data_IF_557177954025
#
_entry.id   IF_557177954025
#
_cell.length_a   1.000
_cell.length_b   1.000
_cell.length_c   1.000
_cell.angle_alpha   90.00
_cell.angle_beta   90.00
_cell.angle_gamma   90.00
#
_symmetry.space_group_name_H-M   'P 1'
#
loop_
_entity.id
_entity.type
_entity.pdbx_description
1 polymer ?
#
# COMPACT_ATOMS: atom_id res chain seq x y z
N UNK A 1 -11.37 -10.94 -3.83
CA UNK A 1 -9.95 -10.65 -3.97
C UNK A 1 -9.62 -9.69 -4.93
N UNK A 2 -8.66 -8.97 -4.86
CA UNK A 2 -7.62 -7.86 -5.74
C UNK A 2 -6.99 -8.33 -6.28
N UNK A 3 -6.58 -7.89 -7.78
CA UNK A 3 -5.74 -8.28 -8.68
C UNK A 3 -4.76 -7.29 -9.24
N UNK A 4 -3.80 -6.79 -9.72
CA UNK A 4 -2.79 -5.63 -10.03
C UNK A 4 -1.93 -6.05 -10.73
N UNK A 5 -1.76 -5.79 -11.93
CA UNK A 5 -1.07 -6.04 -13.21
C UNK A 5 0.00 -4.80 -13.73
N UNK A 6 1.10 -4.74 -13.19
CA UNK A 6 1.92 -3.90 -13.52
C UNK A 6 2.93 -3.89 -15.22
N UNK A 7 3.08 -3.41 -15.61
CA UNK A 7 4.20 -3.28 -16.60
C UNK A 7 3.86 -1.96 -18.01
N UNK A 8 4.95 -2.22 -18.52
CA UNK A 8 5.28 -0.85 -19.63
C UNK A 8 4.39 -1.46 -20.64
N UNK A 9 3.88 -0.03 -21.44
CA UNK A 9 3.73 -0.56 -22.77
C UNK A 9 3.92 -1.80 -23.25
N UNK A 10 3.27 -1.98 -24.39
CA UNK A 10 3.63 -3.22 -25.19
C UNK A 10 4.40 -4.67 -24.46
N UNK A 11 4.07 -4.27 -22.88
CA UNK A 11 4.66 -5.56 -22.42
C UNK A 11 3.24 -6.83 -22.73
N UNK A 12 2.40 -6.46 -23.10
CA UNK A 12 1.61 -8.14 -23.72
C UNK A 12 -0.03 -7.64 -22.13
N UNK A 13 0.67 -6.59 -21.73
CA UNK A 13 -1.25 -6.81 -20.10
C UNK A 13 -2.09 -6.71 -20.79
N UNK A 14 -2.28 -6.25 -21.77
CA UNK A 14 -3.95 -5.94 -22.25
C UNK A 14 -4.65 -7.81 -22.43
N UNK A 15 -3.86 -8.52 -23.07
CA UNK A 15 -3.95 -9.82 -23.29
C UNK A 15 -4.28 -10.51 -22.31
N UNK A 16 -3.15 -10.41 -21.46
CA UNK A 16 -3.11 -10.87 -20.40
C UNK A 16 -4.25 -10.80 -19.42
N UNK A 17 -4.86 -9.62 -18.82
CA UNK A 17 -5.79 -9.06 -18.40
C UNK A 17 -6.80 -9.29 -18.40
N UNK A 18 -7.34 -9.84 -20.13
CA UNK A 18 -8.57 -10.43 -20.78
C UNK A 18 -8.63 -11.95 -20.16
N UNK A 19 -7.75 -12.35 -20.02
CA UNK A 19 -7.72 -13.67 -19.73
C UNK A 19 -7.84 -13.87 -17.92
N UNK A 20 -6.96 -13.19 -17.25
CA UNK A 20 -7.35 -13.25 -15.96
C UNK A 20 -8.98 -12.62 -16.20
N UNK A 21 -9.52 -11.75 -16.50
CA UNK A 21 -10.57 -10.89 -16.33
C UNK A 21 -11.14 -12.83 -16.43
N UNK A 22 -11.36 -13.30 -17.65
CA UNK A 22 -12.28 -14.73 -17.79
C UNK A 22 -12.38 -15.55 -16.99
N UNK A 23 -11.05 -15.87 -16.50
CA UNK A 23 -10.72 -16.90 -15.16
C UNK A 23 -11.23 -16.64 -13.86
N UNK A 24 -11.27 -14.81 -13.86
CA UNK A 24 -12.28 -15.15 -12.31
C UNK A 24 -13.68 -15.03 -12.97
N UNK A 25 -14.27 -14.94 -14.26
CA UNK A 25 -15.49 -14.65 -14.45
C UNK A 25 -15.82 -16.53 -14.12
N UNK A 26 -15.47 -16.89 -14.33
CA UNK A 26 -15.04 -18.43 -14.49
C UNK A 26 -15.55 -18.91 -13.34
N UNK A 27 -14.55 -18.88 -12.49
CA UNK A 27 -14.61 -19.58 -11.13
C UNK A 27 -15.64 -18.92 -10.01
N UNK A 28 -15.37 -17.69 -10.17
CA UNK A 28 -16.43 -16.47 -9.55
C UNK A 28 -17.83 -16.06 -9.73
N UNK A 29 -18.80 -17.39 -10.47
CA UNK A 29 -20.02 -16.88 -11.09
C UNK A 29 -21.17 -16.23 -10.07
N UNK A 30 -20.97 -15.06 -10.55
CA UNK A 30 -22.37 -14.51 -9.42
C UNK A 30 -21.88 -13.64 -8.78
N UNK A 31 -20.53 -13.67 -9.13
CA UNK A 31 -20.03 -12.21 -8.28
C UNK A 31 -19.65 -10.91 -9.34
N UNK A 32 -18.99 -9.63 -9.57
CA UNK A 32 -19.45 -8.51 -9.95
C UNK A 32 -17.84 -8.72 -9.98
N UNK A 33 -17.15 -8.49 -11.06
CA UNK A 33 -15.90 -8.28 -11.97
C UNK A 33 -15.79 -6.52 -11.94
N UNK A 34 -14.88 -5.41 -11.29
CA UNK A 34 -14.41 -4.38 -11.10
C UNK A 34 -13.25 -4.39 -11.90
N UNK A 35 -12.91 -3.85 -13.12
CA UNK A 35 -12.08 -3.45 -13.97
C UNK A 35 -11.60 -2.00 -13.62
N UNK A 36 -10.43 -1.84 -12.92
CA UNK A 36 -9.89 -0.34 -13.29
C UNK A 36 -8.35 -0.01 -14.13
N UNK A 37 -8.27 1.17 -14.65
CA UNK A 37 -7.20 1.76 -15.52
C UNK A 37 -6.46 2.64 -14.73
N UNK A 38 -5.87 2.72 -14.14
CA UNK A 38 -5.00 3.52 -13.49
C UNK A 38 -3.82 4.29 -14.64
N UNK A 39 -4.67 5.18 -15.28
CA UNK A 39 -3.17 6.34 -16.38
C UNK A 39 -2.98 7.22 -15.63
N UNK A 40 -2.77 8.64 -16.64
CA UNK A 40 -2.07 9.21 -15.88
C UNK A 40 -3.57 10.41 -15.03
N UNK A 41 -2.81 10.91 -13.82
CA UNK A 41 -4.20 11.41 -13.20
C UNK A 41 -4.75 12.64 -14.19
N UNK A 42 -6.29 13.07 -13.87
CA UNK A 42 -6.61 13.98 -13.98
C UNK A 42 -6.58 15.13 -13.22
N UNK A 43 -6.23 15.36 -12.54
CA UNK A 43 -5.46 16.29 -11.00
C UNK A 43 -3.81 15.76 -11.19
N UNK A 44 -3.29 17.04 -11.46
CA UNK A 44 -1.73 16.60 -10.86
C UNK A 44 -1.75 16.98 -9.59
N UNK A 45 -2.49 16.94 -8.42
CA UNK A 45 -2.08 17.02 -7.41
C UNK A 45 -2.19 15.67 -6.24
N UNK A 46 -1.23 15.58 -5.57
CA UNK A 46 -1.55 14.95 -4.27
C UNK A 46 -2.37 14.24 -3.93
N UNK A 47 -3.46 15.16 -3.26
CA UNK A 47 -4.38 15.09 -2.54
C UNK A 47 -5.80 14.39 -3.35
N UNK A 48 -5.73 14.83 -5.13
CA UNK A 48 -6.17 14.31 -5.73
C UNK A 48 -6.28 12.64 -6.15
N UNK A 49 -4.72 12.47 -5.99
CA UNK A 49 -4.46 11.28 -6.44
C UNK A 49 -4.23 9.82 -5.63
N UNK A 50 -4.61 10.67 -4.11
CA UNK A 50 -4.71 10.21 -3.07
C UNK A 50 -6.11 9.47 -2.81
N UNK A 51 -6.56 10.44 -2.67
CA UNK A 51 -8.13 10.19 -3.25
C UNK A 51 -8.76 9.41 -4.36
N UNK A 52 -8.21 9.37 -5.20
CA UNK A 52 -8.55 9.03 -6.35
C UNK A 52 -8.13 7.18 -5.99
N UNK A 53 -7.03 6.81 -5.34
CA UNK A 53 -6.64 5.24 -5.09
C UNK A 53 -7.73 4.94 -3.54
N UNK A 54 -7.97 5.81 -2.73
CA UNK A 54 -8.83 5.88 -1.56
C UNK A 54 -9.88 5.22 -2.37
N UNK A 55 -11.04 6.23 -2.82
CA UNK A 55 -12.39 6.31 -3.22
C UNK A 55 -12.19 4.81 -4.62
N UNK A 56 -11.54 4.11 -4.96
CA UNK A 56 -11.39 3.44 -5.70
C UNK A 56 -11.23 1.93 -4.76
N UNK A 57 -10.14 1.84 -4.05
CA UNK A 57 -10.34 0.61 -2.96
C UNK A 57 -11.68 0.80 -1.86
N UNK A 58 -12.05 1.86 -1.65
CA UNK A 58 -13.51 2.00 -0.69
C UNK A 58 -14.61 1.14 -1.87
N UNK A 59 -14.32 1.24 -3.12
CA UNK A 59 -15.34 0.58 -3.94
C UNK A 59 -15.39 -0.84 -4.24
N UNK A 60 -14.04 -0.85 -3.78
CA UNK A 60 -13.71 -2.84 -4.24
C UNK A 60 -13.84 -3.00 -2.93
N UNK A 61 -14.38 -2.17 -1.59
CA UNK A 61 -14.55 -2.11 -0.28
C UNK A 61 -15.62 -3.28 0.16
N UNK A 62 -14.72 -4.49 0.71
CA UNK A 62 -15.81 -5.18 1.59
C UNK A 62 -17.41 -5.72 1.02
N UNK A 63 -17.82 -5.22 -0.15
CA UNK A 63 -18.79 -6.53 -0.82
C UNK A 63 -18.16 -7.82 -0.78
N UNK A 64 -18.37 -8.78 -0.01
CA UNK A 64 -17.75 -10.32 -0.11
C UNK A 64 -18.21 -10.77 -1.64
N UNK A 65 -18.88 -10.10 -2.66
CA UNK A 65 -19.51 -10.22 -3.73
C UNK A 65 -18.96 -9.54 -5.29
N UNK A 66 -17.57 -9.02 -4.67
CA UNK A 66 -17.30 -8.40 -5.48
C UNK A 66 -15.53 -8.87 -5.83
N UNK A 67 -15.44 -9.42 -7.15
CA UNK A 67 -13.64 -9.04 -7.45
C UNK A 67 -13.12 -7.95 -8.32
N UNK A 68 -11.84 -7.51 -7.91
CA UNK A 68 -11.40 -6.30 -8.83
C UNK A 68 -9.97 -6.80 -9.48
N UNK A 69 -10.03 -6.61 -10.26
CA UNK A 69 -8.84 -6.69 -11.54
C UNK A 69 -8.33 -5.07 -12.11
N UNK A 70 -7.01 -4.58 -11.47
CA UNK A 70 -6.38 -3.36 -12.45
C UNK A 70 -5.32 -3.48 -13.22
N UNK A 71 -5.33 -2.97 -14.49
CA UNK A 71 -4.45 -2.41 -15.14
C UNK A 71 -3.81 -1.39 -15.15
N UNK A 72 -2.66 -1.85 -14.43
CA UNK A 72 -1.77 -0.47 -13.44
C UNK A 72 -2.20 -0.11 -11.87
N UNK A 73 -1.32 0.35 -11.42
CA UNK A 73 -1.87 1.29 -9.83
C UNK A 73 -1.11 1.92 -9.37
N UNK A 74 -0.46 2.35 -8.68
CA UNK A 74 0.63 3.45 -8.42
C UNK A 74 1.64 3.11 -8.40
N UNK A 75 2.70 2.37 -9.22
CA UNK A 75 3.50 2.32 -9.55
C UNK A 75 4.00 3.15 -10.69
N UNK A 76 3.12 3.90 -11.47
CA UNK A 76 2.74 4.64 -12.37
C UNK A 76 3.43 6.22 -12.05
N UNK A 77 3.28 6.10 -10.85
CA UNK A 77 4.14 7.11 -9.63
C UNK A 77 5.63 7.05 -10.06
N UNK A 78 6.03 6.33 -9.58
CA UNK A 78 7.40 6.39 -9.98
C UNK A 78 8.25 5.91 -11.57
N UNK A 79 7.32 5.02 -11.88
CA UNK A 79 7.79 4.62 -13.45
C UNK A 79 7.46 5.56 -14.36
N UNK A 80 6.95 6.65 -14.56
CA UNK A 80 6.27 7.60 -15.49
C UNK A 80 6.87 9.02 -15.32
N UNK A 81 6.44 9.22 -14.25
CA UNK A 81 6.25 10.45 -13.59
C UNK A 81 7.62 11.50 -13.48
N UNK A 82 8.80 10.44 -13.33
CA UNK A 82 10.19 11.28 -13.59
C UNK A 82 9.83 11.84 -14.86
N UNK A 83 9.81 11.04 -15.84
CA UNK A 83 9.74 11.69 -17.26
C UNK A 83 8.82 12.36 -17.78
N UNK A 84 7.46 12.26 -17.53
CA UNK A 84 5.88 13.09 -18.29
C UNK A 84 5.88 13.74 -17.43
N UNK A 85 5.91 13.84 -16.13
CA UNK A 85 5.51 14.87 -15.11
C UNK A 85 6.56 15.37 -14.11
N UNK A 86 7.81 15.39 -14.50
CA UNK A 86 8.92 15.83 -13.78
C UNK A 86 8.77 17.00 -12.54
N UNK A 87 7.96 18.10 -12.84
CA UNK A 87 7.80 19.04 -11.76
C UNK A 87 6.74 18.50 -10.70
N UNK A 88 6.23 17.59 -10.65
CA UNK A 88 5.25 16.69 -9.81
C UNK A 88 5.74 15.76 -9.28
N UNK A 89 7.23 15.00 -9.41
CA UNK A 89 7.71 14.38 -8.88
C UNK A 89 8.38 14.32 -7.65
N UNK A 90 7.51 14.39 -6.51
CA UNK A 90 8.26 14.28 -5.39
C UNK A 90 8.95 13.06 -4.31
N UNK A 91 10.14 13.40 -4.15
CA UNK A 91 11.01 12.40 -3.67
C UNK A 91 11.12 11.26 -4.76
N UNK A 92 11.05 11.24 -5.80
CA UNK A 92 11.24 10.58 -6.56
C UNK A 92 9.92 9.25 -6.77
N UNK A 93 9.10 9.59 -6.00
CA UNK A 93 7.54 9.00 -5.89
C UNK A 93 6.32 9.71 -6.58
N UNK A 94 6.61 10.57 -7.68
CA UNK A 94 5.64 11.01 -8.02
C UNK A 94 4.57 12.03 -7.23
N UNK A 95 3.57 11.88 -7.53
CA UNK A 95 2.52 12.55 -6.75
C UNK A 95 2.38 12.33 -5.82
N UNK A 96 2.60 10.83 -5.31
CA UNK A 96 2.27 9.91 -3.90
C UNK A 96 3.41 10.61 -3.07
N UNK A 97 4.36 11.23 -3.38
CA UNK A 97 5.79 11.25 -2.17
C UNK A 97 6.08 9.94 -1.58
N UNK A 98 7.03 9.88 -0.94
CA UNK A 98 7.26 8.66 -0.40
C UNK A 98 6.38 8.06 0.74
N UNK A 99 5.41 9.12 1.65
CA UNK A 99 4.65 8.61 2.48
C UNK A 99 3.09 7.86 2.15
N UNK A 100 2.92 8.50 0.71
CA UNK A 100 1.66 8.07 -0.08
C UNK A 100 2.42 6.80 -0.36
N UNK A 101 3.15 6.90 -1.53
CA UNK A 101 3.70 5.40 -1.41
C UNK A 101 3.25 4.41 -0.84
N UNK A 102 4.37 4.30 0.42
CA UNK A 102 4.36 3.58 1.79
C UNK A 102 2.95 3.13 2.30
N UNK A 103 2.18 3.92 2.11
CA UNK A 103 0.63 4.19 2.52
C UNK A 103 -0.06 3.39 1.86
N UNK A 104 -0.14 3.21 0.66
CA UNK A 104 -0.88 2.35 -0.87
C UNK A 104 -0.29 1.11 -0.42
N UNK A 105 1.00 1.11 -0.31
CA UNK A 105 1.92 -0.14 -0.43
C UNK A 105 0.83 -0.98 0.56
N UNK A 106 1.02 -0.81 2.29
CA UNK A 106 0.70 -1.02 3.64
C UNK A 106 -0.81 -1.36 3.13
N UNK A 107 -1.40 -0.48 2.32
CA UNK A 107 -3.16 -0.51 2.26
C UNK A 107 -3.20 -2.00 1.16
N UNK A 108 -2.46 -2.18 0.26
CA UNK A 108 -2.42 -3.18 -0.37
C UNK A 108 -2.43 -4.57 0.66
N UNK A 109 -1.51 -4.49 1.30
CA UNK A 109 -1.08 -5.40 1.90
C UNK A 109 -1.96 -6.25 2.52
N UNK A 110 -2.46 -5.03 3.46
CA UNK A 110 -3.71 -5.81 4.31
C UNK A 110 -4.74 -6.13 3.62
N UNK A 111 -5.34 -5.69 2.54
CA UNK A 111 -6.55 -6.10 1.71
C UNK A 111 -6.16 -7.72 0.93
N UNK A 112 -4.93 -7.73 0.98
CA UNK A 112 -4.61 -9.46 0.42
C UNK A 112 -4.73 -8.92 -1.11
N UNK A 113 -4.17 -7.60 -1.66
CA UNK A 113 -4.12 -7.46 -3.10
C UNK A 113 -2.85 -8.40 -3.61
N UNK A 114 -2.85 -9.13 -4.77
CA UNK A 114 -2.31 -9.33 -5.21
C UNK A 114 -1.37 -8.94 -6.50
N UNK A 115 0.08 -8.10 -6.31
CA UNK A 115 0.65 -7.45 -7.36
C UNK A 115 1.41 -8.41 -8.26
N UNK A 116 1.62 -7.92 -9.34
CA UNK A 116 2.06 -9.05 -10.39
C UNK A 116 2.53 -7.60 -11.27
N UNK A 117 4.02 -7.81 -11.53
CA UNK A 117 4.72 -6.97 -12.33
C UNK A 117 5.30 -7.99 -13.97
N UNK A 118 4.26 -7.52 -15.03
CA UNK A 118 4.88 -8.19 -16.05
C UNK A 118 5.99 -7.73 -17.01
N UNK A 119 6.69 -8.37 -16.97
CA UNK A 119 8.20 -8.08 -17.52
C UNK A 119 8.50 -9.01 -18.79
N UNK A 120 8.88 -7.70 -19.41
CA UNK A 120 9.31 -8.38 -21.18
C UNK A 120 10.83 -7.61 -21.24
N UNK A 121 11.74 -8.14 -21.80
CA UNK A 121 13.33 -7.84 -22.68
C UNK A 121 13.25 -6.06 -23.14
N UNK A 122 13.88 -5.11 -23.02
CA UNK A 122 13.38 -4.00 -24.02
C UNK A 122 13.40 -4.33 -25.27
N UNK A 123 14.46 -5.06 -26.05
CA UNK A 123 14.46 -5.67 -27.77
C UNK A 123 12.96 -6.03 -27.86
N UNK A 124 12.06 -7.03 -27.08
CA UNK A 124 10.67 -7.24 -27.68
C UNK A 124 9.82 -5.96 -26.95
N UNK A 125 9.92 -5.39 -26.13
CA UNK A 125 9.10 -3.86 -26.05
C UNK A 125 9.06 -3.44 -26.90
N UNK A 126 10.59 -2.56 -27.76
CA UNK A 126 10.67 -1.57 -28.76
C UNK A 126 10.46 -2.34 -29.37
N UNK A 127 10.26 -3.36 -30.46
CA UNK A 127 10.00 -4.45 -31.58
C UNK A 127 8.61 -4.16 -31.69
N UNK A 128 7.64 -4.22 -30.39
CA UNK A 128 6.40 -4.04 -30.20
C UNK A 128 5.61 -3.01 -30.45
N UNK A 129 6.26 -2.18 -29.72
CA UNK A 129 6.15 -0.77 -29.65
C UNK A 129 6.03 -0.06 -31.47
N UNK A 130 7.33 -0.18 -32.15
CA UNK A 130 7.34 0.28 -33.31
C UNK A 130 6.80 -0.46 -34.27
N UNK A 131 6.13 -1.66 -34.24
CA UNK A 131 4.86 -2.51 -34.93
C UNK A 131 3.66 -1.86 -34.79
N UNK A 132 3.67 -1.52 -33.64
CA UNK A 132 1.75 -1.06 -33.02
C UNK A 132 1.76 0.54 -33.15
N UNK A 133 2.71 1.07 -33.10
CA UNK A 133 2.55 2.50 -32.84
C UNK A 133 2.36 2.91 -31.48
N UNK A 134 2.80 4.30 -30.95
CA UNK A 134 1.89 4.62 -29.87
C UNK A 134 2.36 6.46 -29.81
N UNK A 135 1.22 6.71 -29.39
CA UNK A 135 1.37 8.24 -28.96
C UNK A 135 1.87 8.60 -27.72
N UNK A 136 2.19 8.16 -26.59
CA UNK A 136 2.32 8.68 -25.92
C UNK A 136 3.85 8.17 -25.26
N UNK A 137 4.31 6.62 -25.40
CA UNK A 137 5.39 6.57 -25.15
C UNK A 137 6.19 6.26 -26.27
N UNK A 138 7.55 7.05 -25.85
CA UNK A 138 8.95 6.60 -27.25
C UNK A 138 9.53 5.96 -27.30
N UNK A 139 9.85 5.33 -28.34
CA UNK A 139 10.82 4.33 -27.86
C UNK A 139 12.40 4.69 -27.26
N UNK A 140 12.65 5.54 -27.37
CA UNK A 140 13.68 6.23 -26.68
C UNK A 140 13.70 6.53 -25.33
N UNK A 141 12.64 6.25 -24.96
CA UNK A 141 11.88 6.33 -22.92
C UNK A 141 11.95 4.96 -22.94
N UNK A 142 11.25 4.03 -23.30
CA UNK A 142 11.66 2.66 -23.01
C UNK A 142 12.68 2.37 -21.80
N UNK A 143 13.89 2.74 -22.35
CA UNK A 143 14.84 2.08 -21.33
C UNK A 143 14.71 2.69 -20.03
N UNK A 144 14.63 3.85 -19.86
CA UNK A 144 14.45 4.55 -18.53
C UNK A 144 12.90 4.03 -17.80
N UNK A 145 11.98 3.86 -18.16
CA UNK A 145 11.08 3.48 -18.12
C UNK A 145 11.41 2.12 -17.61
N UNK A 146 11.38 0.86 -18.16
CA UNK A 146 12.03 -0.26 -17.22
C UNK A 146 12.97 -0.18 -16.38
N UNK A 147 13.72 0.99 -16.20
CA UNK A 147 15.06 1.11 -15.28
C UNK A 147 13.90 1.29 -13.85
N UNK A 148 12.62 2.34 -14.10
CA UNK A 148 11.90 2.81 -13.35
C UNK A 148 11.11 1.65 -12.63
N UNK A 149 10.45 1.08 -13.40
CA UNK A 149 10.05 -0.16 -13.28
C UNK A 149 10.76 -1.34 -12.36
N UNK A 150 11.98 -1.55 -12.62
CA UNK A 150 12.75 -2.40 -11.38
C UNK A 150 13.04 -1.17 -9.99
N UNK A 151 12.87 0.07 -9.96
CA UNK A 151 13.30 0.54 -8.74
C UNK A 151 11.94 0.27 -8.05
N UNK A 152 10.53 0.83 -9.02
CA UNK A 152 9.31 0.82 -8.52
C UNK A 152 9.38 -0.62 -7.88
N UNK A 153 9.80 -2.04 -8.30
CA UNK A 153 9.47 -3.16 -8.14
C UNK A 153 10.35 -3.72 -6.77
N UNK A 154 11.68 -3.20 -6.89
CA UNK A 154 12.05 -3.18 -5.50
C UNK A 154 11.93 -2.75 -4.63
N UNK A 155 11.19 -1.40 -4.44
CA UNK A 155 10.57 -0.67 -3.11
C UNK A 155 9.17 -1.35 -2.91
N UNK A 156 8.30 -2.01 -3.83
CA UNK A 156 6.93 -3.00 -3.54
C UNK A 156 7.36 -3.59 -2.53
N UNK A 157 6.47 -3.54 -1.55
CA UNK A 157 5.67 -4.79 -0.62
C UNK A 157 4.46 -5.52 -0.87
N UNK A 158 4.09 -4.98 -2.03
CA UNK A 158 2.64 -5.86 -1.65
C UNK A 158 3.21 -6.37 -3.49
N UNK A 159 4.12 -6.31 -4.05
CA UNK A 159 4.83 -6.82 -5.51
C UNK A 159 4.66 -8.30 -4.72
N UNK A 160 3.99 -9.52 -5.11
CA UNK A 160 3.80 -10.53 -5.18
C UNK A 160 4.46 -11.54 -5.90
N UNK A 161 4.68 -11.12 -7.71
CA UNK A 161 5.46 -12.34 -8.17
C UNK A 161 5.45 -11.22 -9.61
N UNK A 162 7.03 -11.20 -10.10
CA UNK A 162 7.45 -10.70 -11.10
C UNK A 162 6.94 -12.22 -12.51
N UNK A 163 6.38 -11.70 -13.45
CA UNK A 163 6.12 -12.84 -14.42
C UNK A 163 6.88 -12.33 -16.17
N UNK A 164 7.69 -13.35 -16.52
CA UNK A 164 7.81 -12.89 -17.62
C UNK A 164 7.37 -14.23 -18.66
N UNK A 165 6.54 -13.80 -19.07
CA UNK A 165 6.49 -14.66 -20.62
C UNK A 165 6.99 -14.58 -21.84
N UNK A 166 7.25 -15.93 -22.30
CA UNK A 166 8.02 -16.38 -23.66
C UNK A 166 7.43 -14.98 -24.15
N UNK A 167 8.64 -14.25 -25.13
CA UNK A 167 8.87 -12.92 -26.20
C UNK A 167 7.24 -13.13 -27.23
N UNK A 168 7.58 -14.51 -27.45
CA UNK A 168 6.84 -14.74 -29.00
C UNK A 168 5.70 -15.59 -29.50
N UNK A 169 5.36 -15.99 -27.50
CA UNK A 169 4.02 -16.37 -27.60
C UNK A 169 2.93 -16.32 -27.04
N UNK A 170 1.63 -16.33 -27.24
CA UNK A 170 0.56 -16.15 -26.12
C UNK A 170 0.02 -17.36 -25.63
N UNK A 171 0.85 -18.23 -25.87
CA UNK A 171 -0.09 -19.52 -25.86
C UNK A 171 -0.24 -20.03 -24.35
N UNK A 172 0.80 -19.55 -23.54
CA UNK A 172 1.19 -19.34 -21.85
C UNK A 172 -0.18 -18.54 -21.33
N UNK A 173 -0.59 -17.78 -21.76
CA UNK A 173 -2.03 -16.51 -21.20
C UNK A 173 -2.51 -17.39 -20.12
N UNK A 174 -3.38 -18.24 -21.04
CA UNK A 174 -4.64 -19.20 -19.68
C UNK A 174 -3.89 -19.62 -18.53
N UNK A 175 -2.43 -20.26 -18.91
CA UNK A 175 -2.10 -21.06 -17.97
C UNK A 175 -1.92 -19.92 -16.91
N UNK A 176 -1.41 -18.66 -16.91
CA UNK A 176 -0.37 -17.62 -16.30
C UNK A 176 -1.71 -17.12 -15.84
N UNK A 177 -3.12 -16.42 -16.36
CA UNK A 177 -4.15 -16.27 -15.79
C UNK A 177 -4.64 -17.09 -14.50
N UNK A 178 -4.49 -18.32 -14.89
CA UNK A 178 -4.74 -19.43 -13.94
C UNK A 178 -4.04 -18.91 -12.69
N UNK A 179 -2.53 -19.39 -12.83
CA UNK A 179 -2.06 -18.71 -11.58
C UNK A 179 -1.83 -17.63 -11.20
N UNK A 180 -2.39 -16.92 -11.48
CA UNK A 180 -2.18 -15.35 -11.21
C UNK A 180 -3.73 -15.00 -10.38
N UNK A 181 -4.86 -16.12 -10.68
CA UNK A 181 -6.24 -16.27 -9.70
C UNK A 181 -5.95 -17.37 -9.03
N UNK A 182 -5.11 -18.44 -8.60
CA UNK A 182 -4.77 -19.07 -7.95
C UNK A 182 -4.03 -18.68 -6.60
N UNK A 183 -3.46 -17.41 -6.96
CA UNK A 183 -2.21 -16.32 -6.21
C UNK A 183 -3.03 -15.83 -5.41
N UNK A 184 -3.82 -14.87 -6.14
CA UNK A 184 -4.80 -14.02 -5.44
C UNK A 184 -5.76 -14.76 -4.70
N UNK A 185 -6.78 -15.72 -5.05
CA UNK A 185 -7.14 -16.51 -4.22
C UNK A 185 -6.75 -16.75 -2.57
N UNK A 186 -5.28 -17.22 -2.48
CA UNK A 186 -4.76 -18.17 -1.40
C UNK A 186 -4.41 -16.83 -0.74
N UNK A 187 -4.21 -15.51 -1.41
CA UNK A 187 -3.59 -14.44 -0.73
C UNK A 187 -5.05 -13.67 0.26
N UNK A 188 -5.98 -13.58 -0.65
CA UNK A 188 -7.03 -13.33 0.05
C UNK A 188 -7.76 -13.64 1.20
N UNK A 189 -7.79 -15.45 1.09
CA UNK A 189 -8.23 -16.02 2.25
C UNK A 189 -7.07 -15.60 3.24
N UNK A 190 -5.98 -15.39 3.11
CA UNK A 190 -4.74 -15.11 4.71
C UNK A 190 -5.39 -14.43 5.17
N UNK A 191 -5.41 -12.73 4.62
CA UNK A 191 -6.30 -11.47 5.35
C UNK A 191 -7.58 -11.58 5.80
N UNK A 192 -8.54 -11.98 4.66
CA UNK A 192 -10.19 -11.98 5.15
C UNK A 192 -10.42 -12.37 6.57
N UNK A 193 -9.64 -12.98 7.34
CA UNK A 193 -9.81 -13.25 8.61
C UNK A 193 -9.94 -11.74 9.30
N UNK A 194 -9.15 -11.04 9.40
CA UNK A 194 -8.47 -9.73 10.00
C UNK A 194 -9.34 -8.63 9.42
N UNK A 195 -9.53 -8.82 7.92
CA UNK A 195 -10.59 -7.91 7.38
C UNK A 195 -11.87 -7.49 7.73
N UNK A 196 -12.45 -9.15 7.69
CA UNK A 196 -14.05 -8.76 8.35
C UNK A 196 -14.03 -8.42 9.76
N UNK A 197 -13.28 -8.68 10.64
CA UNK A 197 -13.43 -8.34 11.89
C UNK A 197 -13.11 -6.68 12.33
N UNK A 198 -11.89 -6.18 11.50
CA UNK A 198 -10.89 -4.87 11.34
C UNK A 198 -11.15 -4.38 10.31
N UNK A 199 -11.48 -3.90 9.72
CA UNK A 199 -11.79 -3.17 8.47
C UNK A 199 -11.10 -2.71 8.32
N UNK A 200 -10.88 -1.74 9.07
CA UNK A 200 -9.77 -0.41 9.65
C UNK A 200 -8.36 -0.69 10.08
N UNK A 201 -7.99 -1.73 9.94
CA UNK A 201 -6.55 -2.23 9.97
C UNK A 201 -5.76 -1.70 8.73
N UNK A 202 -5.15 -1.53 8.61
CA UNK A 202 -4.18 -1.51 7.47
C UNK A 202 -2.42 -1.94 7.62
N UNK A 203 -1.80 -2.45 6.90
CA UNK A 203 -0.42 -3.31 7.28
C UNK A 203 -0.30 -4.36 6.74
N UNK A 204 0.81 -4.90 7.39
CA UNK A 204 0.81 -6.10 7.29
C UNK A 204 0.12 -7.45 8.31
N UNK A 205 -0.41 -8.43 7.91
CA UNK A 205 -1.28 -9.33 8.09
C UNK A 205 -0.77 -10.02 9.20
N UNK A 206 0.88 -10.21 9.38
CA UNK A 206 1.77 -10.81 10.52
C UNK A 206 2.79 -9.91 11.22
N UNK A 207 1.82 -8.39 11.86
CA UNK A 207 3.29 -7.34 11.74
C UNK A 207 4.03 -7.56 12.66
N UNK A 208 5.63 -6.97 12.73
CA UNK A 208 6.28 -7.08 13.81
C UNK A 208 6.41 -6.15 14.97
N UNK A 209 5.40 -4.74 13.97
CA UNK A 209 5.13 -3.81 15.44
C UNK A 209 3.48 -3.21 14.89
N UNK A 210 2.65 -2.98 15.99
CA UNK A 210 1.36 -2.16 15.83
C UNK A 210 1.32 -1.02 16.53
N UNK A 211 1.42 0.12 15.18
CA UNK A 211 1.29 1.23 15.49
C UNK A 211 -0.37 1.91 15.83
N UNK A 212 -0.41 2.24 16.99
CA UNK A 212 -1.63 2.85 17.59
C UNK A 212 -2.00 4.17 17.90
N UNK A 213 -2.94 5.00 16.99
CA UNK A 213 -2.88 6.36 16.80
C UNK A 213 -3.97 6.43 18.05
N UNK A 214 -4.37 7.59 17.84
CA UNK A 214 -5.44 8.14 19.00
C UNK A 214 -6.68 7.86 17.90
N UNK A 215 -7.30 9.24 16.71
CA UNK A 215 -8.15 9.26 16.44
C UNK A 215 -7.78 9.59 14.60
N UNK A 216 -8.50 9.59 14.09
CA UNK A 216 -8.84 9.96 12.30
C UNK A 216 -8.59 11.46 12.39
N UNK A 217 -7.76 12.10 11.54
CA UNK A 217 -8.18 13.75 11.34
C UNK A 217 -9.45 13.11 10.30
N UNK A 218 -10.90 13.55 11.13
CA UNK A 218 -11.42 14.40 9.64
C UNK A 218 -11.23 15.51 8.66
N UNK A 219 -10.84 14.78 7.57
CA UNK A 219 -10.62 15.68 6.53
C UNK A 219 -11.73 15.40 5.86
N UNK A 220 -12.67 16.61 6.68
CA UNK A 220 -13.98 17.30 5.62
C UNK A 220 -13.94 17.65 4.00
N UNK A 221 -12.75 17.92 4.10
CA UNK A 221 -12.39 18.25 2.54
C UNK A 221 -12.66 16.77 1.45
N UNK A 222 -12.50 15.65 2.13
CA UNK A 222 -12.58 14.24 1.02
C UNK A 222 -13.79 13.76 1.09
N UNK A 223 -14.87 14.68 1.32
CA UNK A 223 -16.60 14.18 1.26
C UNK A 223 -16.50 13.04 2.57
N UNK A 224 -17.52 12.66 3.30
CA UNK A 224 -17.87 11.58 4.22
C UNK A 224 -16.82 10.79 4.19
N UNK A 225 -16.49 11.16 5.48
CA UNK A 225 -15.37 10.53 6.66
C UNK A 225 -14.51 8.97 5.68
N UNK A 226 -13.27 9.07 4.71
CA UNK A 226 -12.10 8.57 4.80
C UNK A 226 -11.99 7.41 5.93
N UNK A 227 -12.49 6.39 6.94
CA UNK A 227 -12.20 5.81 8.04
C UNK A 227 -10.50 5.86 8.03
N UNK A 228 -9.88 5.49 7.12
CA UNK A 228 -8.69 4.80 7.27
C UNK A 228 -7.60 5.62 7.86
N UNK A 229 -6.57 5.02 8.88
CA UNK A 229 -5.37 5.57 9.62
C UNK A 229 -4.58 5.74 9.09
N UNK A 230 -3.75 7.33 9.53
CA UNK A 230 -2.61 7.57 9.34
C UNK A 230 -2.73 7.92 7.89
N UNK A 231 -3.55 8.12 6.83
CA UNK A 231 -3.69 8.62 5.35
C UNK A 231 -2.47 10.41 5.33
N UNK A 232 -1.69 9.88 4.67
CA UNK A 232 -0.71 10.76 4.32
C UNK A 232 -1.34 12.09 3.65
N UNK A 233 -2.13 13.08 3.88
CA UNK A 233 -2.22 14.50 3.24
C UNK A 233 -0.92 15.28 3.59
N UNK A 234 -0.74 16.01 2.75
CA UNK A 234 0.31 17.27 2.75
C UNK A 234 0.42 17.66 4.10
N UNK A 235 1.84 17.66 4.51
CA UNK A 235 2.49 17.80 6.16
C UNK A 235 1.12 17.87 7.60
N UNK A 236 0.56 16.20 6.86
CA UNK A 236 -0.01 15.99 8.55
C UNK A 236 0.36 15.11 9.90
N UNK A 237 -0.02 14.70 10.04
CA UNK A 237 0.76 13.59 11.26
C UNK A 237 0.82 12.12 10.29
N UNK A 238 0.00 11.83 9.33
CA UNK A 238 0.36 10.94 8.42
C UNK A 238 1.81 10.77 7.62
N UNK A 239 1.44 11.88 7.04
CA UNK A 239 2.69 12.01 6.21
C UNK A 239 3.92 11.90 6.91
N UNK A 240 4.45 12.63 8.52
CA UNK A 240 5.22 12.72 8.69
C UNK A 240 5.63 11.37 9.79
N UNK A 241 4.78 10.40 10.22
CA UNK A 241 5.01 9.04 10.55
C UNK A 241 5.31 8.23 9.52
N UNK A 242 4.84 8.26 8.35
CA UNK A 242 5.32 7.93 7.54
C UNK A 242 6.55 7.84 6.75
N UNK A 243 7.14 8.93 6.78
CA UNK A 243 8.27 9.20 6.24
C UNK A 243 9.45 8.69 7.15
N UNK A 244 9.09 9.16 8.37
CA UNK A 244 10.01 8.64 9.50
C UNK A 244 10.38 7.23 9.52
N UNK A 245 9.37 6.00 9.31
CA UNK A 245 9.54 4.86 10.13
C UNK A 245 10.76 4.51 8.85
N UNK A 246 11.57 3.46 9.55
CA UNK A 246 12.81 2.81 8.54
C UNK A 246 12.61 2.16 7.47
N UNK A 247 12.95 2.42 6.71
CA UNK A 247 12.87 1.29 5.15
C UNK A 247 12.48 -0.02 5.55
N UNK A 248 13.61 -0.88 6.48
CA UNK A 248 13.30 -2.18 6.77
C UNK A 248 12.41 -2.38 7.39
N UNK A 249 11.52 -1.71 8.47
CA UNK A 249 10.67 -1.58 9.10
C UNK A 249 9.36 -1.40 8.80
N UNK A 250 9.20 -0.56 8.05
CA UNK A 250 7.43 -0.10 7.64
C UNK A 250 7.11 -0.94 6.89
N UNK A 251 7.40 -2.45 6.00
CA UNK A 251 6.89 -3.28 5.79
C UNK A 251 6.10 -4.07 6.85
N UNK A 252 6.96 -4.30 8.10
CA UNK A 252 6.82 -5.14 9.29
C UNK A 252 5.82 -4.15 9.85
N UNK A 253 4.68 -3.54 9.57
CA UNK A 253 3.88 -2.29 10.61
C UNK A 253 2.50 -2.94 10.36
N UNK A 254 1.87 -2.96 11.53
CA UNK A 254 0.36 -2.58 11.48
C UNK A 254 0.20 -1.22 11.71
N UNK A 255 -1.33 -0.97 11.75
CA UNK A 255 -1.44 0.82 12.04
C UNK A 255 -2.95 0.19 11.81
N UNK A 256 -3.44 0.81 12.98
CA UNK A 256 -4.94 1.01 13.66
C UNK A 256 -5.02 2.53 14.25
N UNK A 257 -6.04 3.23 14.77
CA UNK A 257 -6.52 3.87 15.81
C UNK A 257 -7.04 3.69 16.84
N UNK A 258 -6.88 3.54 17.82
CA UNK A 258 -7.88 3.34 19.08
C UNK A 258 -9.49 3.67 19.13
N UNK A 259 -9.70 4.80 18.40
CA UNK A 259 -11.27 5.72 18.54
C UNK A 259 -11.83 4.69 17.61
N UNK A 260 -10.97 4.30 16.11
CA UNK A 260 -12.00 3.47 15.53
C UNK A 260 -11.75 2.15 15.30
N UNK A 261 -11.58 1.54 16.57
CA UNK A 261 -11.71 0.17 17.01
C UNK A 261 -12.86 0.27 18.36
N UNK A 262 -13.20 -0.33 18.75
CA UNK A 262 -14.11 -1.00 19.94
C UNK A 262 -13.03 -1.72 20.89
N UNK A 263 -13.24 -1.54 22.24
CA UNK A 263 -11.77 -1.62 23.18
C UNK A 263 -11.29 -3.05 23.31
N UNK A 264 -12.42 -3.82 23.10
CA UNK A 264 -12.93 -5.31 23.43
C UNK A 264 -12.07 -5.99 21.70
N UNK A 265 -12.11 -5.39 20.73
CA UNK A 265 -12.13 -5.43 19.36
C UNK A 265 -10.31 -5.13 19.17
N UNK A 266 -9.49 -4.30 19.65
CA UNK A 266 -8.30 -3.82 19.74
C UNK A 266 -7.52 -4.84 20.49
N UNK A 267 -7.89 -5.65 21.38
CA UNK A 267 -7.61 -6.67 22.18
C UNK A 267 -7.03 -8.09 21.37
N UNK A 268 -8.74 -8.21 20.65
CA UNK A 268 -8.57 -9.54 19.93
C UNK A 268 -7.46 -9.46 18.94
N UNK A 269 -7.81 -7.67 18.14
CA UNK A 269 -6.47 -7.60 16.50
C UNK A 269 -5.09 -7.83 17.27
N UNK A 270 -4.66 -7.06 18.26
CA UNK A 270 -3.55 -7.50 18.61
C UNK A 270 -2.99 -8.77 19.00
N UNK A 271 -4.20 -10.01 19.38
CA UNK A 271 -3.89 -11.33 19.76
C UNK A 271 -4.13 -11.71 17.93
N UNK A 272 -5.11 -11.77 17.49
CA UNK A 272 -5.28 -12.40 16.06
C UNK A 272 -4.09 -11.87 14.79
N UNK A 273 -3.55 -10.55 15.09
CA UNK A 273 -1.85 -10.75 14.56
C UNK A 273 -0.74 -10.89 15.38
N UNK A 274 -0.74 -12.41 16.20
CA UNK A 274 0.08 -13.01 16.82
C UNK A 274 0.87 -12.05 18.09
N UNK A 275 -0.10 -11.65 18.49
CA UNK A 275 0.76 -10.12 19.82
C UNK A 275 1.93 -9.15 19.27
N UNK A 276 2.08 -8.77 18.04
CA UNK A 276 3.33 -7.63 17.97
C UNK A 276 3.44 -7.27 19.17
N UNK A 277 4.88 -6.36 18.88
CA UNK A 277 4.87 -4.98 19.92
C UNK A 277 4.28 -3.83 19.42
N UNK A 278 4.03 -3.44 20.59
CA UNK A 278 2.63 -2.25 20.19
C UNK A 278 3.62 -0.77 20.50
N UNK A 279 3.25 0.10 19.77
CA UNK A 279 3.56 1.49 19.65
C UNK A 279 2.28 2.44 19.95
N UNK A 280 2.14 2.74 21.13
CA UNK A 280 1.36 4.11 21.61
C UNK A 280 1.75 5.33 20.81
N UNK A 281 1.04 5.97 20.06
CA UNK A 281 2.03 7.52 19.60
C UNK A 281 0.70 8.05 20.13
N UNK A 282 1.10 8.85 21.52
CA UNK A 282 1.00 9.75 22.05
C UNK A 282 -0.33 9.21 23.65
N UNK A 283 -0.15 10.13 24.28
CA UNK A 283 -1.17 9.42 25.61
C UNK A 283 -2.91 9.06 25.24
N UNK A 284 -3.22 9.63 24.01
CA UNK A 284 -4.53 9.19 24.52
C UNK A 284 -4.97 7.54 23.37
N UNK A 285 -3.92 7.44 22.40
CA UNK A 285 -3.24 6.08 22.06
C UNK A 285 -3.25 5.17 23.15
N UNK A 286 -2.52 5.28 24.15
CA UNK A 286 -2.07 4.82 25.54
C UNK A 286 -3.45 4.47 26.05
N UNK A 287 -4.31 5.18 26.38
CA UNK A 287 -5.41 5.36 27.00
C UNK A 287 -6.51 4.05 26.29
N UNK A 288 -5.98 3.90 25.16
CA UNK A 288 -7.05 3.25 24.22
C UNK A 288 -6.43 1.68 24.72
N UNK A 289 -4.73 1.57 24.62
CA UNK A 289 -4.31 0.19 24.72
C UNK A 289 -4.55 -0.40 26.30
N UNK A 290 -4.33 0.63 26.95
CA UNK A 290 -4.56 0.09 28.30
C UNK A 290 -6.01 -0.17 28.53
N UNK A 291 -7.04 0.68 28.26
CA UNK A 291 -8.48 0.18 28.29
C UNK A 291 -8.74 -1.11 27.74
N UNK A 292 -7.89 -1.34 26.43
CA UNK A 292 -8.24 -2.66 25.98
C UNK A 292 -7.33 -3.98 26.92
N UNK A 293 -6.90 -3.85 27.92
CA UNK A 293 -6.13 -4.58 28.43
C UNK A 293 -4.83 -5.14 28.18
N UNK A 294 -4.20 -4.49 26.93
CA UNK A 294 -2.91 -4.95 26.70
C UNK A 294 -1.87 -4.80 27.31
N UNK A 295 -1.02 -5.77 28.00
CA UNK A 295 0.03 -5.44 29.02
C UNK A 295 1.32 -4.80 28.96
N UNK A 296 1.20 -3.96 30.08
CA UNK A 296 2.59 -2.89 29.60
C UNK A 296 3.69 -3.16 29.26
N UNK A 297 4.13 -4.08 29.52
CA UNK A 297 5.76 -4.93 28.78
C UNK A 297 5.48 -4.72 27.71
N UNK A 298 4.27 -5.21 26.88
CA UNK A 298 4.16 -5.29 25.39
C UNK A 298 3.82 -4.20 24.71
N UNK A 299 3.86 -2.99 25.39
CA UNK A 299 3.93 -1.49 24.44
C UNK A 299 4.94 -0.47 24.93
N UNK A 300 5.21 0.29 24.07
CA UNK A 300 6.03 1.99 24.76
C UNK A 300 5.22 2.96 24.26
N UNK A 301 5.22 4.24 24.65
CA UNK A 301 4.40 5.52 24.19
C UNK A 301 5.30 6.56 24.04
N UNK A 302 5.38 6.55 22.56
CA UNK A 302 5.80 7.54 21.72
C UNK A 302 5.57 9.08 21.60
N UNK A 303 5.87 10.21 21.83
CA UNK A 303 4.72 11.41 21.20
C UNK A 303 4.22 11.71 20.14
N UNK A 304 3.18 11.31 20.02
CA UNK A 304 2.17 11.55 18.70
C UNK A 304 3.14 12.30 17.25
N UNK A 305 2.94 11.73 16.39
CA UNK A 305 3.83 12.37 14.72
C UNK A 305 3.75 14.09 14.99
N UNK A 306 2.04 13.96 15.34
CA UNK A 306 1.93 15.85 14.89
C UNK A 306 2.32 16.45 16.06
N UNK A 307 2.99 16.30 17.26
CA UNK A 307 3.50 16.97 18.19
C UNK A 307 4.88 17.03 17.75
N UNK A 308 5.56 15.91 17.19
CA UNK A 308 7.06 16.20 16.93
C UNK A 308 7.56 16.96 15.93
N UNK A 309 6.25 16.42 14.83
CA UNK A 309 6.16 17.77 13.77
C UNK A 309 6.16 18.83 14.26
N UNK A 310 5.30 19.12 14.94
CA UNK A 310 4.94 20.59 15.16
C UNK A 310 6.32 21.43 16.42
N UNK A 311 6.70 20.60 17.19
CA UNK A 311 7.78 21.17 18.19
C UNK A 311 9.06 20.68 18.48
N UNK A 312 9.28 19.45 17.63
CA UNK A 312 10.50 18.80 17.95
C UNK A 312 11.32 18.57 16.24
N UNK A 313 10.70 19.36 15.71
CA UNK A 313 10.59 19.92 14.38
C UNK A 313 11.53 19.32 13.21
N UNK A 314 12.71 18.61 13.31
CA UNK A 314 13.30 18.45 12.07
C UNK A 314 13.73 16.41 12.32
N UNK A 315 13.82 16.13 13.14
CA UNK A 315 13.81 14.60 13.45
C UNK A 315 13.33 13.62 13.16
N UNK A 316 12.73 13.70 11.93
CA UNK A 316 12.25 12.57 11.26
C UNK A 316 13.14 10.97 11.30
N UNK A 317 14.23 11.02 11.54
CA UNK A 317 15.18 10.41 11.71
C UNK A 317 15.39 9.60 12.92
N UNK A 318 15.67 10.68 13.58
CA UNK A 318 15.63 10.20 15.43
C UNK A 318 14.09 9.31 15.96
N UNK A 319 12.92 10.34 14.99
CA UNK A 319 11.47 9.50 15.64
C UNK A 319 11.25 8.01 14.63
N UNK A 320 12.14 7.92 13.65
CA UNK A 320 11.91 6.81 12.64
C UNK A 320 12.99 5.76 13.77
N UNK A 321 14.49 6.11 14.16
CA UNK A 321 15.30 5.26 15.17
C UNK A 321 14.94 4.92 16.68
N UNK A 322 13.63 6.28 17.38
CA UNK A 322 12.83 5.68 18.43
C UNK A 322 11.83 4.61 18.10
N UNK A 323 11.19 4.59 16.87
CA UNK A 323 10.27 3.34 16.27
C UNK A 323 10.85 2.01 16.17
N UNK A 324 11.95 1.98 15.70
CA UNK A 324 12.55 1.33 15.64
C UNK A 324 13.43 0.33 16.81
N UNK A 325 13.69 1.24 17.44
CA UNK A 325 14.24 0.63 18.74
C UNK A 325 12.91 0.21 19.83
N UNK A 326 11.65 1.00 19.73
CA UNK A 326 10.62 0.30 20.52
C UNK A 326 10.89 -1.18 20.01
N UNK A 327 9.88 -1.21 18.13
CA UNK A 327 9.72 -2.57 17.51
C UNK A 327 11.12 -3.35 17.84
N UNK A 328 12.00 -3.72 18.18
CA UNK A 328 12.88 -4.35 18.92
C UNK A 328 13.29 -4.43 20.26
N UNK A 329 12.42 -3.86 21.17
CA UNK A 329 12.46 -4.04 22.25
C UNK A 329 13.65 -3.70 23.22
N UNK A 330 14.30 -2.04 22.63
CA UNK A 330 15.61 -2.19 23.10
C UNK A 330 15.50 -0.18 23.39
N UNK A 331 14.40 -0.07 23.55
CA UNK A 331 13.83 1.64 24.40
C UNK A 331 14.16 1.38 25.74
N UNK A 332 15.18 2.62 26.50
CA UNK A 332 15.06 2.05 27.76
C UNK A 332 13.98 3.36 28.37
N UNK A 333 14.11 2.95 29.79
CA UNK A 333 13.04 3.89 30.19
C UNK A 333 13.66 5.64 30.56
N UNK A 334 14.83 6.08 30.34
CA UNK A 334 15.13 7.16 30.18
C UNK A 334 15.54 7.91 29.23
N UNK A 335 15.20 6.75 28.30
CA UNK A 335 14.46 7.55 26.63
C UNK A 335 14.41 8.61 26.37
N UNK A 336 14.91 9.95 26.00
CA UNK A 336 14.39 10.79 25.95
C UNK A 336 13.02 10.89 25.44
N UNK A 337 12.46 9.48 24.56
CA UNK A 337 11.09 9.37 23.19
C UNK A 337 9.94 8.90 23.68
N UNK A 338 10.12 8.25 24.88
CA UNK A 338 9.53 7.65 25.83
C UNK A 338 8.72 8.99 26.81
N UNK A 339 7.48 8.93 26.57
CA UNK A 339 6.22 9.60 27.62
C UNK A 339 6.37 9.09 28.73
N UNK A 340 6.75 9.67 29.75
CA UNK A 340 6.71 9.40 31.55
C UNK A 340 5.00 9.67 31.59
#
# INVERSE_FOLDING_TARGET
>A
MFITIEGTDASGKTSLIEAVANEIEQRHRGKRLMQFHKGRPLEETRRWVLKDYVNSIEHINFSQDCNALSDRWHWGEITYAPKYRPHTNIDGFGLLGKAGWRWVELFLMSRGVASFWLYQPLDVIQRRLESRGDEFVKVDDLKEILDNYSVASALSVSLTEQLTPPADSLDNIPELAKHIVDVAEAMSEIVKPILTKYPMYIGNPTPKVLLVGDKRNVLEEYGEETKLPFMPVDNNSGDFLLSSIPTELWPKCGIVNAADIDIDDLYDLWEDLGSPRVIALGRNAEKGIMAAGIPASEYDVLPHPQYVRRFNYKNSLEYGQAIQQSADNKLKEDDPWILQ
#
